data_IF_289021229796
#
_entry.id   IF_289021229796
#
_cell.length_a   1.000
_cell.length_b   1.000
_cell.length_c   1.000
_cell.angle_alpha   90.00
_cell.angle_beta   90.00
_cell.angle_gamma   90.00
#
_symmetry.space_group_name_H-M   'P 1'
#
loop_
_entity.id
_entity.type
_entity.pdbx_description
1 polymer ?
#
# COMPACT_ATOMS: atom_id res chain seq x y z
N UNK A 1 16.33 -24.77 31.82
CA UNK A 1 16.21 -24.59 30.04
C UNK A 1 15.71 -23.88 29.57
N UNK A 2 14.78 -23.13 30.18
CA UNK A 2 13.37 -21.77 29.63
C UNK A 2 14.02 -20.61 29.11
N UNK A 3 14.82 -20.68 30.24
CA UNK A 3 15.11 -19.17 30.03
C UNK A 3 15.52 -18.37 28.77
N UNK A 4 16.82 -19.59 27.81
CA UNK A 4 17.24 -19.12 26.78
C UNK A 4 16.38 -19.19 25.26
N UNK A 5 15.58 -20.22 25.83
CA UNK A 5 14.59 -20.37 24.20
C UNK A 5 13.56 -19.14 24.66
N UNK A 6 12.76 -18.64 25.84
CA UNK A 6 12.73 -16.81 26.07
C UNK A 6 13.18 -16.20 25.82
N UNK A 7 14.62 -15.75 25.45
CA UNK A 7 15.36 -15.00 25.23
C UNK A 7 15.21 -15.09 23.37
N UNK A 8 15.22 -16.39 23.35
CA UNK A 8 14.64 -16.30 21.13
C UNK A 8 13.49 -16.05 21.48
N UNK A 9 12.57 -16.23 21.40
CA UNK A 9 11.46 -16.05 21.36
C UNK A 9 11.15 -14.87 21.53
N UNK A 10 11.67 -13.84 22.36
CA UNK A 10 11.80 -12.60 22.73
C UNK A 10 12.43 -11.51 21.23
N UNK A 11 13.71 -12.39 21.03
CA UNK A 11 14.36 -11.46 19.75
C UNK A 11 13.99 -11.99 18.61
N UNK A 12 13.12 -12.91 18.31
CA UNK A 12 12.58 -13.21 17.06
C UNK A 12 11.25 -12.31 17.08
N UNK A 13 10.49 -12.30 18.28
CA UNK A 13 9.37 -11.02 17.76
C UNK A 13 9.89 -9.96 17.75
N UNK A 14 10.90 -9.25 18.27
CA UNK A 14 11.66 -7.57 17.84
C UNK A 14 11.75 -7.43 16.55
N UNK A 15 12.76 -8.91 15.83
CA UNK A 15 13.15 -8.86 14.47
C UNK A 15 11.32 -8.89 13.93
N UNK A 16 10.88 -9.82 14.19
CA UNK A 16 9.40 -9.67 13.59
C UNK A 16 8.52 -8.20 13.34
N UNK A 17 8.34 -7.93 14.57
CA UNK A 17 7.92 -6.39 15.06
C UNK A 17 8.71 -5.31 13.68
N UNK A 18 10.05 -5.58 13.54
CA UNK A 18 10.74 -4.42 12.71
C UNK A 18 10.51 -4.89 11.30
N UNK A 19 10.60 -5.88 11.03
CA UNK A 19 10.33 -6.21 9.79
C UNK A 19 8.78 -5.99 9.11
N UNK A 20 7.99 -6.11 10.27
CA UNK A 20 7.03 -5.64 10.15
C UNK A 20 6.55 -4.28 10.21
N UNK A 21 7.26 -3.35 10.01
CA UNK A 21 7.18 -1.93 10.20
C UNK A 21 6.49 -1.14 8.64
N UNK A 22 5.79 -0.05 8.92
CA UNK A 22 5.20 0.50 7.98
C UNK A 22 6.06 1.11 6.78
N UNK A 23 7.65 1.39 7.25
CA UNK A 23 8.92 1.76 6.29
C UNK A 23 9.17 0.28 5.57
N UNK A 24 9.06 -0.76 5.31
CA UNK A 24 9.20 -2.07 5.02
C UNK A 24 7.87 -2.23 4.15
N UNK A 25 7.13 -2.54 4.73
CA UNK A 25 5.57 -2.30 3.70
C UNK A 25 5.36 -1.31 2.53
N UNK A 26 5.58 0.13 3.47
CA UNK A 26 5.73 1.42 2.02
C UNK A 26 7.36 1.34 1.10
N UNK A 27 8.29 0.41 1.39
CA UNK A 27 9.32 0.30 0.17
C UNK A 27 8.62 -0.85 -0.48
N UNK A 28 7.94 -1.77 -0.07
CA UNK A 28 7.52 -2.94 -0.72
C UNK A 28 6.64 -2.65 -1.87
N UNK A 29 5.90 -1.61 -1.52
CA UNK A 29 4.48 -0.68 -2.17
C UNK A 29 5.24 -0.15 -3.29
N UNK A 30 5.98 -0.11 -2.91
CA UNK A 30 7.02 1.61 -4.25
C UNK A 30 7.45 0.39 -4.98
N UNK A 31 8.42 -0.90 -4.64
CA UNK A 31 9.33 -1.39 -5.39
C UNK A 31 8.11 -2.31 -6.53
N UNK A 32 7.14 -2.52 -5.76
CA UNK A 32 6.11 -3.23 -6.77
C UNK A 32 5.18 -2.00 -7.59
N UNK A 33 5.57 -1.06 -7.35
CA UNK A 33 4.74 -0.28 -8.22
C UNK A 33 5.57 0.02 -9.88
N UNK A 34 7.21 0.19 -9.52
CA UNK A 34 8.33 0.08 -10.23
C UNK A 34 8.08 -0.98 -10.96
N UNK A 35 8.18 -2.62 -10.65
CA UNK A 35 7.77 -3.48 -11.54
C UNK A 35 7.10 -3.36 -12.43
N UNK A 36 5.51 -3.47 -11.82
CA UNK A 36 4.47 -2.73 -12.63
C UNK A 36 4.11 -2.00 -13.51
N UNK A 37 5.67 -1.14 -13.91
CA UNK A 37 5.18 0.23 -14.53
C UNK A 37 3.92 0.80 -14.21
N UNK A 38 3.83 1.19 -12.89
CA UNK A 38 2.25 2.09 -13.14
C UNK A 38 2.85 3.16 -13.01
N UNK A 39 1.70 4.44 -13.80
CA UNK A 39 1.78 5.64 -14.47
C UNK A 39 1.73 6.15 -12.57
N UNK A 40 2.32 8.13 -12.85
CA UNK A 40 2.70 8.32 -11.76
C UNK A 40 1.04 8.94 -11.15
N UNK A 41 -0.21 8.73 -12.25
CA UNK A 41 -1.36 8.68 -11.49
C UNK A 41 -2.12 7.48 -10.86
N UNK A 42 -1.54 6.29 -11.39
CA UNK A 42 -2.00 5.05 -10.61
C UNK A 42 -1.08 4.80 -9.47
N UNK A 43 -0.22 5.49 -9.32
CA UNK A 43 1.09 4.71 -7.83
C UNK A 43 -0.07 6.19 -6.88
N UNK A 44 0.09 7.11 -7.17
CA UNK A 44 -0.98 8.09 -6.17
C UNK A 44 -2.18 7.30 -5.55
N UNK A 45 -2.99 6.58 -6.58
CA UNK A 45 -4.44 6.28 -6.70
C UNK A 45 -4.10 4.80 -5.44
N UNK A 46 -2.95 4.29 -6.00
CA UNK A 46 -2.40 3.24 -5.21
C UNK A 46 -1.83 3.39 -3.54
N UNK A 47 -1.33 4.90 -3.47
CA UNK A 47 -0.46 4.70 -2.26
C UNK A 47 -2.32 5.45 -1.31
N UNK A 48 -3.06 6.48 -2.03
CA UNK A 48 -4.11 6.75 -1.52
C UNK A 48 -5.15 5.31 -0.84
N UNK A 49 -5.29 4.41 -1.04
CA UNK A 49 -5.84 3.29 -1.17
C UNK A 49 -5.23 2.15 -0.39
N UNK A 50 -4.26 2.21 -0.10
CA UNK A 50 -3.60 1.24 0.71
C UNK A 50 -4.02 0.58 2.12
N UNK A 51 -3.60 -0.57 2.68
CA UNK A 51 -4.17 -1.15 3.89
C UNK A 51 -3.79 -0.62 4.98
N UNK A 52 -3.85 0.55 4.74
CA UNK A 52 -3.37 1.83 6.28
C UNK A 52 -4.99 1.50 7.05
N UNK A 53 -5.05 1.21 8.69
CA UNK A 53 -6.67 1.55 8.93
C UNK A 53 -7.14 2.59 9.04
N UNK A 54 -6.40 3.53 8.63
CA UNK A 54 -6.59 5.52 8.67
C UNK A 54 -7.18 5.62 7.63
N UNK A 55 -7.00 4.96 6.44
CA UNK A 55 -7.75 5.40 5.16
C UNK A 55 -6.81 6.62 4.73
N UNK A 56 -6.94 7.20 3.00
CA UNK A 56 -6.04 8.66 2.74
C UNK A 56 -6.59 9.83 3.27
N UNK A 57 -5.38 10.47 3.31
CA UNK A 57 -5.78 11.98 3.93
C UNK A 57 -6.38 12.68 2.81
N UNK A 58 -6.74 14.10 3.27
CA UNK A 58 -7.79 15.04 2.56
C UNK A 58 -7.39 16.00 1.15
N UNK A 59 -5.34 15.84 1.05
CA UNK A 59 -4.92 16.33 0.40
C UNK A 59 -4.52 15.32 -0.53
N UNK A 60 -4.21 14.38 -0.23
CA UNK A 60 -4.30 12.96 -1.44
C UNK A 60 -5.19 12.61 -2.10
N UNK A 61 -6.98 12.83 -1.29
CA UNK A 61 -7.90 12.97 -2.09
C UNK A 61 -8.22 14.32 -3.02
N UNK A 62 -7.99 14.94 -2.57
CA UNK A 62 -8.05 16.16 -3.26
C UNK A 62 -7.10 16.23 -4.64
N UNK A 63 -6.26 15.87 -4.40
CA UNK A 63 -5.23 15.59 -5.80
C UNK A 63 -5.51 14.49 -6.74
N UNK A 64 -6.33 13.50 -6.08
CA UNK A 64 -6.79 12.33 -7.31
C UNK A 64 -8.17 12.94 -7.75
N UNK A 65 -8.87 13.62 -7.02
CA UNK A 65 -9.99 14.52 -7.64
C UNK A 65 -9.75 15.26 -8.66
N UNK A 66 -8.56 16.43 -8.68
CA UNK A 66 -8.29 17.33 -9.39
C UNK A 66 -7.72 16.33 -10.81
N UNK A 67 -7.05 15.41 -10.82
CA UNK A 67 -6.58 14.28 -12.14
C UNK A 67 -7.89 13.76 -12.50
N UNK A 68 -8.89 13.82 -11.95
CA UNK A 68 -10.03 13.22 -12.65
C UNK A 68 -11.00 14.11 -13.63
N UNK A 69 -10.24 15.51 -13.83
CA UNK A 69 -10.73 16.34 -14.18
C UNK A 69 -9.69 16.24 -16.33
N UNK A 70 -8.59 15.73 -15.95
CA UNK A 70 -7.78 15.66 -16.97
C UNK A 70 -8.62 14.19 -18.11
N UNK A 71 -8.96 14.69 -19.26
CA UNK A 71 -9.25 13.06 -19.90
C UNK A 71 -7.99 12.24 -20.00
N UNK A 72 -6.81 12.31 -20.36
CA UNK A 72 -5.94 10.79 -19.90
C UNK A 72 -5.90 10.37 -18.69
N UNK A 73 -5.50 11.50 -17.56
CA UNK A 73 -5.75 10.60 -16.20
C UNK A 73 -6.51 9.98 -15.84
N UNK A 74 -7.89 10.65 -15.84
CA UNK A 74 -9.26 9.96 -15.94
C UNK A 74 -9.32 8.52 -16.14
N UNK A 75 -8.91 8.03 -16.80
CA UNK A 75 -9.00 6.67 -17.53
C UNK A 75 -7.66 5.97 -16.67
N UNK A 76 -6.75 6.76 -16.08
CA UNK A 76 -5.92 5.83 -15.39
C UNK A 76 -6.91 5.59 -14.02
N UNK A 77 -6.62 6.88 -12.95
CA UNK A 77 -7.19 7.03 -11.82
C UNK A 77 -8.61 5.71 -11.92
N UNK A 78 -9.77 5.81 -12.61
CA UNK A 78 -10.76 5.25 -12.61
C UNK A 78 -10.19 3.43 -13.44
N UNK A 79 -9.28 3.49 -13.46
CA UNK A 79 -8.64 1.89 -14.04
C UNK A 79 -8.08 1.39 -12.92
N UNK A 80 -7.21 2.63 -12.04
CA UNK A 80 -6.33 1.69 -11.08
C UNK A 80 -7.44 1.78 -9.75
N UNK A 81 -8.65 2.40 -9.44
CA UNK A 81 -9.38 2.30 -8.54
C UNK A 81 -10.13 1.07 -8.59
N UNK A 82 -10.79 0.44 -9.83
CA UNK A 82 -11.43 -0.71 -10.40
C UNK A 82 -11.04 -1.60 -10.00
N UNK A 83 -9.27 -2.06 -10.46
CA UNK A 83 -8.29 -2.94 -9.94
C UNK A 83 -8.40 -3.44 -8.34
N UNK A 84 -8.06 -2.46 -7.43
CA UNK A 84 -8.42 -2.14 -6.29
C UNK A 84 -9.54 -3.30 -5.71
N UNK A 85 -10.77 -2.39 -5.83
CA UNK A 85 -11.98 -2.72 -5.63
C UNK A 85 -12.01 -4.52 -5.55
N UNK A 86 -11.76 -4.80 -7.21
CA UNK A 86 -12.02 -6.41 -7.21
C UNK A 86 -10.96 -7.29 -6.96
N UNK A 87 -9.74 -6.66 -6.57
CA UNK A 87 -8.55 -7.61 -6.07
C UNK A 87 -9.40 -8.32 -4.98
N UNK A 88 -9.16 -7.81 -4.15
CA UNK A 88 -9.99 -8.66 -2.94
C UNK A 88 -11.20 -9.71 -3.16
N UNK A 89 -12.35 -9.81 -4.08
CA UNK A 89 -13.05 -10.32 -4.26
C UNK A 89 -12.78 -11.55 -4.80
N UNK A 90 -11.40 -11.90 -5.21
CA UNK A 90 -10.61 -13.07 -5.41
C UNK A 90 -10.67 -14.14 -4.69
N UNK A 91 -11.18 -14.20 -3.61
CA UNK A 91 -10.89 -14.69 -2.06
C UNK A 91 -11.64 -14.89 -1.00
N UNK A 92 -13.33 -14.20 -1.99
CA UNK A 92 -14.44 -14.48 -1.65
C UNK A 92 -15.34 -15.57 -1.76
#
# INVERSE_FOLDING_TARGET
MSELLQGIASLTKSVQQTLNSYEVRKLGDKVQGYVMNFTETEQKVREATNEDPWGPTGPEMQEISSLTFQYDQFTEVMGMLWKRLLQDNKMA
#
